data_IF_767067370470
#
_entry.id   IF_767067370470
#
_cell.length_a   1.000
_cell.length_b   1.000
_cell.length_c   1.000
_cell.angle_alpha   90.00
_cell.angle_beta   90.00
_cell.angle_gamma   90.00
#
_symmetry.space_group_name_H-M   'P 1'
#
loop_
_entity.id
_entity.type
_entity.pdbx_description
1 polymer ?
#
# COMPACT_ATOMS: atom_id res chain seq x y z
N UNK A 1 6.29 -18.75 -12.48
CA UNK A 1 5.02 -18.86 -11.89
C UNK A 1 4.86 -18.02 -10.88
N UNK A 2 3.55 -16.90 -10.74
CA UNK A 2 3.45 -16.55 -9.34
C UNK A 2 3.35 -17.52 -8.52
N UNK A 3 3.78 -17.41 -7.45
CA UNK A 3 3.20 -17.73 -6.14
C UNK A 3 1.93 -17.71 -4.90
N UNK A 4 0.76 -18.39 -5.55
CA UNK A 4 -0.25 -18.24 -4.66
C UNK A 4 -0.06 -17.81 -3.60
N UNK A 5 0.37 -18.57 -2.54
CA UNK A 5 0.94 -18.08 -1.07
C UNK A 5 1.41 -16.54 -0.62
N UNK A 6 1.94 -15.39 -1.95
CA UNK A 6 2.67 -14.64 -1.99
C UNK A 6 1.68 -13.31 -1.66
N UNK A 7 0.62 -13.25 -1.75
CA UNK A 7 -0.11 -12.73 -1.95
C UNK A 7 -1.11 -12.63 -0.59
N UNK A 8 -0.91 -13.95 -0.17
CA UNK A 8 -1.37 -14.09 1.02
C UNK A 8 -0.72 -13.97 2.26
N UNK A 9 0.50 -14.12 2.45
CA UNK A 9 1.47 -13.82 3.30
C UNK A 9 1.94 -12.33 3.23
N UNK A 10 1.89 -11.73 1.88
CA UNK A 10 1.67 -9.95 2.29
C UNK A 10 0.84 -9.58 2.74
N UNK A 11 -0.31 -10.07 2.84
CA UNK A 11 -1.20 -9.24 3.67
C UNK A 11 -1.46 -9.69 4.84
N UNK A 12 -1.02 -11.10 5.36
CA UNK A 12 -0.53 -11.25 7.13
C UNK A 12 0.51 -10.14 7.66
N UNK A 13 0.84 -9.73 6.72
CA UNK A 13 2.07 -8.73 7.52
C UNK A 13 1.08 -7.52 7.47
N UNK A 14 0.29 -6.64 6.77
CA UNK A 14 -0.07 -6.04 7.15
C UNK A 14 -1.35 -6.28 8.38
N UNK A 15 -2.05 -7.12 8.26
CA UNK A 15 -3.11 -7.48 9.27
C UNK A 15 -2.03 -7.67 10.94
N UNK A 16 -0.95 -8.10 10.66
CA UNK A 16 0.10 -8.35 11.91
C UNK A 16 0.57 -6.99 12.55
N UNK A 17 0.50 -5.93 11.71
CA UNK A 17 0.65 -4.64 12.19
C UNK A 17 -0.48 -3.79 13.07
N UNK A 18 -1.57 -4.64 12.68
CA UNK A 18 -2.57 -4.04 13.29
C UNK A 18 -3.05 -4.74 14.61
N UNK A 19 -3.18 -6.29 14.49
CA UNK A 19 -3.21 -7.43 15.46
C UNK A 19 -1.95 -7.21 16.29
N UNK A 20 -0.99 -7.23 16.63
CA UNK A 20 0.24 -7.40 17.31
C UNK A 20 0.67 -6.04 18.18
N UNK A 21 0.87 -5.00 16.75
CA UNK A 21 1.63 -3.96 17.38
C UNK A 21 0.71 -2.20 17.32
N UNK A 22 -1.11 -2.85 17.04
CA UNK A 22 -1.61 -2.29 17.45
C UNK A 22 -2.28 -0.71 16.89
N UNK A 23 -1.43 -0.87 15.65
CA UNK A 23 -0.93 -0.09 14.37
C UNK A 23 -2.56 0.62 13.83
N UNK A 24 -3.13 1.57 14.44
CA UNK A 24 -5.28 2.13 14.47
C UNK A 24 -4.76 3.25 13.10
N UNK A 25 -3.55 3.60 12.99
CA UNK A 25 -3.31 5.23 11.55
C UNK A 25 -4.06 4.41 10.49
N UNK A 26 -4.83 4.88 9.66
CA UNK A 26 -5.29 4.44 8.92
C UNK A 26 -4.82 4.90 7.36
N UNK A 27 -3.73 5.86 8.05
CA UNK A 27 -2.41 6.30 6.51
C UNK A 27 -1.60 5.92 6.68
N UNK A 28 -1.49 5.09 7.63
CA UNK A 28 -0.24 4.64 7.78
C UNK A 28 -0.25 2.77 7.52
N UNK A 29 -1.77 1.89 7.59
CA UNK A 29 -2.21 1.03 7.04
C UNK A 29 -2.13 1.27 5.41
N UNK A 30 -3.05 1.92 5.04
CA UNK A 30 -2.72 2.34 3.56
C UNK A 30 -1.40 2.34 2.90
N UNK A 31 -0.52 3.06 3.61
CA UNK A 31 1.46 3.31 2.75
C UNK A 31 1.53 1.91 3.36
N UNK A 32 0.82 1.29 4.26
CA UNK A 32 1.49 -0.33 3.99
C UNK A 32 0.84 -1.70 2.71
N UNK A 33 0.29 -1.21 2.36
CA UNK A 33 -0.40 -1.94 1.41
C UNK A 33 0.47 -1.30 0.28
N UNK A 34 0.23 0.09 -0.15
CA UNK A 34 1.15 0.17 -1.06
C UNK A 34 2.55 0.02 -1.19
N UNK A 35 3.07 -0.11 0.19
CA UNK A 35 4.55 -0.73 0.30
C UNK A 35 4.82 -2.18 -0.01
N UNK A 36 4.29 -2.70 0.67
CA UNK A 36 4.26 -4.06 1.03
C UNK A 36 3.71 -4.87 -0.93
N UNK A 37 2.70 -4.36 -1.62
CA UNK A 37 2.33 -5.04 -2.58
C UNK A 37 3.28 -4.45 -3.47
N UNK A 38 3.82 -3.10 -3.45
CA UNK A 38 4.74 -2.61 -5.14
C UNK A 38 5.61 -2.89 -5.07
N UNK A 39 6.37 -3.19 -3.86
CA UNK A 39 7.94 -4.22 -3.81
C UNK A 39 7.56 -5.84 -3.70
N UNK A 40 6.24 -6.55 -3.52
CA UNK A 40 6.08 -7.63 -3.21
C UNK A 40 6.45 -8.78 -4.68
N UNK A 41 6.50 -8.29 -5.49
CA UNK A 41 6.59 -9.19 -6.27
C UNK A 41 5.42 -10.19 -6.70
N UNK A 42 4.18 -9.93 -6.22
CA UNK A 42 2.93 -10.52 -5.93
C UNK A 42 2.80 -11.57 -7.42
N UNK A 43 2.62 -10.52 -8.57
CA UNK A 43 2.32 -10.47 -9.50
C UNK A 43 2.94 -10.81 -10.66
N UNK A 44 2.46 -11.14 -11.70
CA UNK A 44 3.68 -11.00 -12.87
C UNK A 44 4.44 -9.89 -13.42
N UNK A 45 3.13 -9.16 -13.64
CA UNK A 45 2.91 -7.25 -13.89
C UNK A 45 1.19 -6.73 -13.08
N UNK A 46 1.97 -5.75 -13.32
CA UNK A 46 0.68 -4.80 -12.35
C UNK A 46 0.65 -4.51 -11.26
N UNK A 47 2.02 -4.95 -10.58
CA UNK A 47 2.56 -4.94 -8.86
C UNK A 47 1.84 -3.24 -8.18
N UNK A 48 2.45 -2.73 -8.86
CA UNK A 48 1.87 -0.82 -9.27
C UNK A 48 0.47 -0.44 -8.97
N UNK A 49 0.16 -1.11 -10.03
CA UNK A 49 -1.52 -0.60 -10.14
C UNK A 49 -1.93 -0.76 -9.21
N UNK A 50 -1.67 -2.55 -9.15
CA UNK A 50 -2.68 -2.79 -8.24
C UNK A 50 -2.32 -2.39 -6.47
N UNK A 51 -1.37 -2.41 -6.21
CA UNK A 51 -1.01 -1.33 -4.70
C UNK A 51 -1.45 -0.10 -4.35
N UNK A 52 -1.57 0.74 -5.49
CA UNK A 52 -2.12 1.68 -5.76
C UNK A 52 -3.58 1.83 -5.73
N UNK A 53 -4.11 1.00 -6.59
CA UNK A 53 -5.41 0.64 -6.36
C UNK A 53 -5.93 0.17 -4.98
N UNK A 54 -5.91 -1.20 -4.47
CA UNK A 54 -5.86 -0.78 -3.10
C UNK A 54 -5.69 0.36 -1.52
N UNK A 55 -4.54 0.52 -1.85
CA UNK A 55 -4.02 1.61 -0.99
C UNK A 55 -5.67 2.67 -1.01
N UNK A 56 -5.86 2.92 -2.24
CA UNK A 56 -6.87 4.18 -2.62
C UNK A 56 -8.57 3.31 -2.34
N UNK A 57 -8.41 2.01 -2.36
CA UNK A 57 -9.65 1.22 -2.11
C UNK A 57 -9.88 1.00 -0.54
N UNK A 58 -8.95 0.81 0.22
CA UNK A 58 -8.65 0.79 1.67
C UNK A 58 -9.36 1.55 2.50
N UNK A 59 -8.55 3.53 1.91
CA UNK A 59 -9.04 4.49 2.39
C UNK A 59 -10.55 4.49 2.27
N UNK A 60 -11.05 4.43 0.88
CA UNK A 60 -12.59 4.36 0.42
C UNK A 60 -13.11 3.56 1.93
N UNK A 61 -12.74 2.28 1.84
CA UNK A 61 -13.85 1.54 2.70
C UNK A 61 -13.49 2.28 4.18
N UNK A 62 -12.84 2.68 4.26
CA UNK A 62 -12.86 3.57 5.83
C UNK A 62 -13.08 4.70 5.88
N UNK A 63 -13.90 5.53 4.81
CA UNK A 63 -14.82 6.92 5.13
C UNK A 63 -13.91 7.68 4.20
N UNK A 64 -12.51 7.18 4.02
CA UNK A 64 -11.26 8.65 3.17
C UNK A 64 -11.46 8.47 1.80
N UNK A 65 -12.20 8.68 0.91
CA UNK A 65 -12.24 9.65 -0.44
C UNK A 65 -11.04 9.96 -0.86
N UNK A 66 -10.46 10.10 -1.69
CA UNK A 66 -9.15 10.84 -2.59
C UNK A 66 -9.61 11.31 -3.84
N UNK A 67 -9.47 12.73 -4.03
CA UNK A 67 -9.36 12.99 -5.67
C UNK A 67 -8.18 12.16 -6.38
N UNK A 68 -8.88 12.04 -7.57
CA UNK A 68 -7.50 11.50 -8.80
C UNK A 68 -6.49 12.52 -8.52
N UNK A 69 -5.49 12.23 -8.46
CA UNK A 69 -3.99 13.16 -8.27
C UNK A 69 -3.07 12.38 -9.45
N UNK A 70 -2.70 13.02 -10.04
CA UNK A 70 -1.31 12.12 -10.52
C UNK A 70 -0.31 12.10 -9.97
N UNK A 71 -0.02 12.68 -8.94
CA UNK A 71 1.27 12.50 -7.80
C UNK A 71 0.94 11.06 -7.31
N UNK A 72 0.31 10.79 -7.19
CA UNK A 72 -0.26 9.37 -6.51
C UNK A 72 0.98 8.09 -6.97
N UNK A 73 1.04 8.50 -8.90
CA UNK A 73 1.25 7.58 -9.70
C UNK A 73 3.36 7.92 -9.56
N UNK A 74 3.72 9.26 -9.56
CA UNK A 74 4.94 9.24 -9.01
C UNK A 74 5.44 8.34 -7.80
N UNK A 75 4.14 8.76 -6.66
CA UNK A 75 4.71 8.43 -5.15
C UNK A 75 4.56 6.83 -5.13
N UNK A 76 3.69 6.05 -5.97
CA UNK A 76 4.00 4.79 -6.06
C UNK A 76 4.98 4.38 -6.46
N UNK A 77 5.65 4.77 -7.58
CA UNK A 77 6.85 4.56 -8.38
C UNK A 77 7.96 4.55 -7.66
N UNK A 78 8.11 5.95 -6.95
CA UNK A 78 9.05 5.75 -5.78
C UNK A 78 8.83 4.90 -4.65
N UNK A 79 7.74 4.66 -3.94
CA UNK A 79 7.75 3.52 -3.24
C UNK A 79 8.20 2.15 -3.67
N UNK A 80 8.12 2.02 -5.09
CA UNK A 80 8.26 0.44 -5.66
C UNK A 80 10.12 0.27 -5.88
N UNK A 81 10.44 1.82 -5.83
CA UNK A 81 11.87 2.09 -6.15
C UNK A 81 13.16 1.77 -4.35
N UNK A 82 11.96 1.67 -3.70
CA UNK A 82 12.73 2.32 -2.34
C UNK A 82 12.92 3.51 -1.87
N UNK A 83 12.43 4.47 -2.69
CA UNK A 83 12.90 5.91 -2.68
C UNK A 83 11.95 6.70 -0.94
N UNK A 84 10.87 6.19 -0.96
CA UNK A 84 10.35 6.76 0.19
C UNK A 84 10.09 5.52 1.16
N UNK A 85 9.96 6.43 2.61
CA UNK A 85 9.28 5.66 3.93
C UNK A 85 7.86 5.15 4.22
N UNK A 86 7.79 4.51 5.01
CA UNK A 86 6.26 4.51 5.19
C UNK A 86 5.58 5.64 5.60
N UNK A 87 6.29 6.03 6.16
CA UNK A 87 5.82 7.88 7.12
C UNK A 87 5.40 8.52 6.01
N UNK A 88 6.62 9.12 5.08
CA UNK A 88 6.69 9.34 3.96
C UNK A 88 5.39 9.03 2.99
N UNK A 89 5.02 8.59 2.55
CA UNK A 89 3.58 7.70 1.77
C UNK A 89 2.78 8.21 2.51
N UNK A 90 2.23 7.95 3.99
CA UNK A 90 1.32 8.49 4.68
C UNK A 90 0.83 9.71 4.39
N UNK A 91 2.16 10.63 4.76
CA UNK A 91 2.33 11.74 4.79
C UNK A 91 1.40 12.17 3.43
N UNK A 92 2.40 11.86 2.61
CA UNK A 92 1.52 12.55 1.22
C UNK A 92 0.36 11.95 0.51
N UNK A 93 -0.48 10.48 1.41
CA UNK A 93 -1.70 10.49 1.38
C UNK A 93 -2.86 11.62 2.20
N UNK A 94 -2.24 11.96 2.99
CA UNK A 94 -2.85 12.61 4.06
C UNK A 94 -3.14 14.20 3.50
N UNK A 95 -2.43 14.41 2.36
CA UNK A 95 -1.84 16.38 2.47
C UNK A 95 -3.21 16.25 1.15
#
# INVERSE_FOLDING_TARGET
>A
MPDPGRAEALMYRVLNQIEYEGVTDVWLLAAMHLLAISRGHIFNDGNKRTALFITLLFLKRNGISLAANPDFVEMTVDAAAGRLTLEQIALRLRA
#
